data_IF_557691208710
#
_entry.id   IF_557691208710
#
_cell.length_a   1.000
_cell.length_b   1.000
_cell.length_c   1.000
_cell.angle_alpha   90.00
_cell.angle_beta   90.00
_cell.angle_gamma   90.00
#
_symmetry.space_group_name_H-M   'P 1'
#
loop_
_entity.id
_entity.type
_entity.pdbx_description
1 polymer ?
#
# COMPACT_ATOMS: atom_id res chain seq x y z
N UNK A 1 69.57 0.70 65.84
CA UNK A 1 69.74 0.23 64.28
C UNK A 1 69.09 0.87 63.48
N UNK A 2 69.89 1.94 62.69
CA UNK A 2 69.18 2.42 61.51
C UNK A 2 69.38 1.73 60.40
N UNK A 3 67.91 1.49 60.08
CA UNK A 3 67.02 0.50 58.60
C UNK A 3 67.65 2.02 57.89
N UNK A 4 68.84 1.97 56.94
CA UNK A 4 68.63 2.99 55.55
C UNK A 4 67.81 2.22 54.61
N UNK A 5 66.84 2.68 54.37
CA UNK A 5 65.85 2.81 53.36
C UNK A 5 66.76 3.45 51.63
N UNK A 6 66.64 2.55 50.79
CA UNK A 6 67.35 2.82 49.66
C UNK A 6 66.87 4.23 49.54
N UNK A 7 67.21 5.54 48.85
CA UNK A 7 66.72 6.61 47.96
C UNK A 7 66.95 6.14 46.76
N UNK A 8 65.76 5.36 45.92
CA UNK A 8 65.53 5.30 44.57
C UNK A 8 65.79 6.10 43.71
N UNK A 9 67.12 6.52 43.13
CA UNK A 9 66.99 7.34 42.05
C UNK A 9 66.15 7.32 41.12
N UNK A 10 65.34 8.38 40.82
CA UNK A 10 64.65 8.11 39.49
C UNK A 10 65.14 8.34 37.74
N UNK A 11 65.38 7.36 36.86
CA UNK A 11 66.18 8.22 35.65
C UNK A 11 65.42 8.91 35.18
N UNK A 12 66.12 9.94 34.45
CA UNK A 12 65.29 11.08 33.46
C UNK A 12 64.80 10.06 32.13
N UNK A 13 65.25 9.07 31.60
CA UNK A 13 64.89 8.40 30.46
C UNK A 13 63.90 7.65 31.07
N UNK A 14 63.35 7.59 32.15
CA UNK A 14 62.27 6.73 32.82
C UNK A 14 60.56 7.89 33.21
N UNK A 15 61.58 9.09 33.63
CA UNK A 15 60.58 10.14 33.57
C UNK A 15 60.17 10.68 31.93
N UNK A 16 60.79 10.55 31.14
CA UNK A 16 60.37 11.00 29.62
C UNK A 16 59.70 9.73 28.93
N UNK A 17 59.74 8.80 29.27
CA UNK A 17 59.38 7.43 28.83
C UNK A 17 57.36 7.38 29.57
N UNK A 18 57.84 7.95 30.64
CA UNK A 18 56.33 7.87 31.76
C UNK A 18 54.85 8.93 31.12
N UNK A 19 56.14 10.47 30.76
CA UNK A 19 55.06 11.62 29.73
C UNK A 19 54.82 11.29 28.56
N UNK A 20 55.80 10.15 28.15
CA UNK A 20 55.29 9.93 26.28
C UNK A 20 54.04 9.37 26.39
N UNK A 21 54.59 8.26 26.98
CA UNK A 21 52.74 7.04 27.47
C UNK A 21 51.60 7.74 28.18
N UNK A 22 52.00 8.54 28.81
CA UNK A 22 50.44 9.31 29.94
C UNK A 22 50.00 10.29 28.48
N UNK A 23 50.65 10.89 27.55
CA UNK A 23 50.56 11.85 26.54
C UNK A 23 50.15 11.54 25.68
N UNK A 24 50.22 10.37 25.35
CA UNK A 24 50.01 9.05 24.09
C UNK A 24 48.75 8.90 24.35
N UNK A 25 48.17 8.20 26.19
CA UNK A 25 47.50 7.70 26.22
C UNK A 25 46.05 8.45 26.11
N UNK A 26 46.00 10.02 26.81
CA UNK A 26 45.49 10.84 26.68
C UNK A 26 44.85 11.48 25.55
N UNK A 27 45.96 11.37 24.45
CA UNK A 27 45.43 11.80 23.04
C UNK A 27 44.48 10.78 22.76
N UNK A 28 44.86 10.01 22.44
CA UNK A 28 43.83 8.02 21.73
C UNK A 28 42.87 8.12 22.56
N UNK A 29 42.60 8.63 24.11
CA UNK A 29 41.63 8.23 24.81
C UNK A 29 40.71 10.08 24.61
N UNK A 30 40.98 10.91 24.08
CA UNK A 30 40.36 12.34 23.44
C UNK A 30 39.63 11.61 21.85
N UNK A 31 40.60 10.83 21.15
CA UNK A 31 40.42 11.04 19.72
C UNK A 31 39.19 9.75 19.93
N UNK A 32 39.04 8.75 20.75
CA UNK A 32 38.29 8.02 20.80
C UNK A 32 36.78 8.82 21.46
N UNK A 33 37.13 9.66 22.37
CA UNK A 33 35.78 10.26 23.04
C UNK A 33 35.29 11.06 22.42
N UNK A 34 35.96 12.02 20.89
CA UNK A 34 35.52 13.26 20.22
C UNK A 34 34.78 12.19 18.92
N UNK A 35 35.03 11.37 18.44
CA UNK A 35 34.80 10.50 17.37
C UNK A 35 33.93 10.04 17.97
N UNK A 36 33.27 8.92 19.36
CA UNK A 36 31.58 9.00 19.94
C UNK A 36 30.89 10.39 20.05
N UNK A 37 31.63 11.16 20.33
CA UNK A 37 30.47 12.62 20.66
C UNK A 37 30.11 12.96 19.48
N UNK A 38 31.15 12.99 18.20
CA UNK A 38 30.54 13.00 16.92
C UNK A 38 29.53 12.78 16.35
N UNK A 39 29.85 11.08 16.07
CA UNK A 39 28.86 10.12 16.06
C UNK A 39 27.46 10.09 17.05
N UNK A 40 27.56 10.04 18.08
CA UNK A 40 26.22 9.91 18.61
C UNK A 40 25.50 11.48 18.83
N UNK A 41 25.45 12.42 18.18
CA UNK A 41 25.01 13.92 18.29
C UNK A 41 23.35 13.45 18.32
N UNK A 42 22.61 14.29 19.24
CA UNK A 42 21.22 14.11 19.31
C UNK A 42 20.19 14.96 18.28
N UNK A 43 21.09 16.10 17.85
CA UNK A 43 19.86 16.49 16.45
C UNK A 43 20.20 15.51 15.12
N UNK A 44 21.42 15.02 14.95
CA UNK A 44 21.64 14.32 13.52
C UNK A 44 20.37 12.64 13.89
N UNK A 45 20.63 12.27 15.20
CA UNK A 45 19.29 11.56 15.15
C UNK A 45 17.95 11.58 15.25
N UNK A 46 17.74 13.46 15.92
CA UNK A 46 16.37 14.21 15.52
C UNK A 46 16.24 14.32 14.29
N UNK A 47 17.12 14.72 13.40
CA UNK A 47 16.80 14.68 11.29
C UNK A 47 16.63 13.48 10.87
N UNK A 48 16.94 12.50 11.25
CA UNK A 48 16.82 11.37 10.44
C UNK A 48 15.23 10.76 10.86
N UNK A 49 15.06 10.72 12.01
CA UNK A 49 13.54 10.74 12.51
C UNK A 49 12.87 11.86 11.93
N UNK A 50 13.03 12.70 11.84
CA UNK A 50 11.76 13.65 11.10
C UNK A 50 11.90 13.25 9.75
N UNK A 51 13.11 12.86 8.89
CA UNK A 51 13.05 12.79 7.96
C UNK A 51 12.38 11.29 7.35
N UNK A 52 12.42 10.18 8.17
CA UNK A 52 11.53 8.75 7.67
C UNK A 52 10.33 9.25 8.30
N UNK A 53 9.95 10.24 9.52
CA UNK A 53 8.31 10.45 9.59
C UNK A 53 7.78 10.92 8.11
N UNK A 54 8.92 12.13 7.33
CA UNK A 54 8.63 12.68 6.11
C UNK A 54 7.81 11.94 5.00
N UNK A 55 9.27 11.00 4.96
CA UNK A 55 8.83 9.86 4.33
C UNK A 55 7.88 9.17 4.07
N UNK A 56 7.58 8.25 5.11
CA UNK A 56 6.19 7.18 6.02
C UNK A 56 5.24 8.41 5.38
N UNK A 57 4.79 9.70 5.74
CA UNK A 57 3.87 10.52 5.66
C UNK A 57 3.56 11.03 4.25
N UNK A 58 4.42 11.13 3.75
CA UNK A 58 4.94 11.38 1.73
C UNK A 58 4.34 10.20 1.31
N UNK A 59 4.39 9.02 1.61
CA UNK A 59 4.42 7.77 0.79
C UNK A 59 2.70 7.72 1.16
N UNK A 60 2.47 7.86 2.51
CA UNK A 60 1.16 7.13 2.91
C UNK A 60 0.21 8.47 1.94
N UNK A 61 0.46 9.53 1.90
CA UNK A 61 -0.40 10.52 1.33
C UNK A 61 -0.52 10.47 -0.40
N UNK A 62 0.69 10.06 -0.79
CA UNK A 62 0.85 9.49 -2.22
C UNK A 62 -0.36 7.95 -2.67
N UNK A 63 -0.42 7.52 -1.84
CA UNK A 63 -0.90 6.26 -1.44
C UNK A 63 -2.42 6.24 -1.64
N UNK A 64 -2.96 7.15 -0.32
CA UNK A 64 -3.68 8.21 -0.27
C UNK A 64 -4.60 8.71 -1.74
N UNK A 65 -3.60 9.88 -2.20
CA UNK A 65 -4.14 10.41 -3.24
C UNK A 65 -4.38 9.69 -4.86
N UNK A 66 -3.51 8.77 -4.53
CA UNK A 66 -3.80 7.54 -5.85
C UNK A 66 -5.01 6.63 -5.60
N UNK A 67 -5.43 6.60 -4.44
CA UNK A 67 -6.57 5.41 -4.05
C UNK A 67 -7.85 6.46 -4.54
N UNK A 68 -7.91 8.04 -4.42
CA UNK A 68 -8.81 8.66 -4.38
C UNK A 68 -9.10 9.07 -5.71
N UNK A 69 -7.64 9.46 -6.32
CA UNK A 69 -7.80 9.74 -8.42
C UNK A 69 -8.14 8.40 -8.58
N UNK A 70 -7.77 7.20 -8.22
CA UNK A 70 -8.47 5.90 -8.88
C UNK A 70 -9.97 6.24 -8.93
N UNK A 71 -10.12 5.95 -7.62
CA UNK A 71 -11.78 6.49 -7.46
C UNK A 71 -12.98 7.30 -8.03
N UNK A 72 -12.27 8.36 -8.24
CA UNK A 72 -12.89 9.65 -8.78
C UNK A 72 -12.47 9.36 -10.65
N UNK A 73 -11.93 8.47 -11.47
CA UNK A 73 -12.03 7.65 -12.27
C UNK A 73 -12.77 6.46 -12.60
N UNK A 74 -13.02 5.79 -11.81
CA UNK A 74 -13.98 4.99 -11.81
C UNK A 74 -15.46 5.69 -11.84
N UNK A 75 -15.81 6.46 -10.55
CA UNK A 75 -17.29 6.86 -11.00
C UNK A 75 -17.11 7.80 -12.22
N UNK A 76 -16.47 8.55 -12.71
CA UNK A 76 -16.57 9.00 -13.83
C UNK A 76 -16.91 8.11 -15.49
N UNK A 77 -16.21 7.11 -15.00
CA UNK A 77 -16.00 6.18 -16.33
C UNK A 77 -17.71 5.15 -16.30
N UNK A 78 -18.10 5.03 -15.38
CA UNK A 78 -19.18 4.52 -14.94
C UNK A 78 -20.37 5.50 -14.97
N UNK A 79 -20.61 6.61 -14.82
CA UNK A 79 -21.71 7.48 -15.22
C UNK A 79 -21.38 7.98 -16.40
N UNK A 80 -20.18 8.25 -17.44
CA UNK A 80 -20.39 8.15 -18.85
C UNK A 80 -21.02 6.89 -19.49
N UNK A 81 -20.43 5.72 -18.92
CA UNK A 81 -21.45 4.52 -19.43
C UNK A 81 -22.69 4.49 -19.67
N UNK A 82 -23.32 5.14 -18.35
CA UNK A 82 -24.42 5.29 -18.17
C UNK A 82 -25.36 6.24 -18.92
N UNK A 83 -24.50 7.37 -19.02
CA UNK A 83 -25.20 8.36 -20.26
C UNK A 83 -25.14 8.03 -21.04
N UNK A 84 -24.21 7.22 -22.25
CA UNK A 84 -24.27 6.59 -22.95
C UNK A 84 -25.54 5.59 -23.39
N UNK A 85 -25.77 4.47 -22.44
CA UNK A 85 -27.04 4.29 -22.26
C UNK A 85 -26.80 2.79 -23.05
N UNK A 86 -27.52 1.45 -22.80
CA UNK A 86 -27.66 0.25 -23.53
C UNK A 86 -28.39 0.14 -24.66
N UNK A 87 -27.67 -0.79 -25.59
CA UNK A 87 -28.61 -1.81 -26.05
C UNK A 87 -30.30 -2.17 -25.18
N UNK A 88 -31.25 -2.16 -26.16
CA UNK A 88 -32.63 -2.87 -25.35
C UNK A 88 -32.95 -3.86 -26.13
N UNK A 89 -32.15 -4.41 -27.32
CA UNK A 89 -33.08 -4.80 -28.37
C UNK A 89 -32.59 -6.61 -27.55
N UNK A 90 -33.18 -7.20 -27.76
CA UNK A 90 -32.51 -8.62 -27.54
C UNK A 90 -31.08 -8.94 -28.51
N UNK A 91 -31.57 -9.14 -29.51
CA UNK A 91 -30.68 -9.41 -30.82
C UNK A 91 -29.27 -8.64 -30.63
N UNK A 92 -29.43 -7.36 -30.61
CA UNK A 92 -28.25 -6.23 -29.89
C UNK A 92 -28.03 -6.27 -28.66
N UNK A 93 -28.45 -7.02 -27.90
CA UNK A 93 -28.29 -7.05 -26.56
C UNK A 93 -26.67 -7.93 -26.51
N UNK A 94 -27.11 -9.39 -27.16
CA UNK A 94 -26.23 -10.48 -26.98
C UNK A 94 -25.05 -10.13 -27.63
N UNK A 95 -25.49 -9.21 -29.04
CA UNK A 95 -24.16 -8.97 -29.55
C UNK A 95 -23.05 -7.74 -29.04
N UNK A 96 -23.62 -7.04 -28.48
CA UNK A 96 -23.04 -6.09 -26.98
C UNK A 96 -22.49 -6.67 -25.94
N UNK A 97 -23.01 -8.02 -25.78
CA UNK A 97 -22.71 -8.53 -24.37
C UNK A 97 -21.17 -9.21 -24.20
N UNK A 98 -21.20 -9.81 -25.72
CA UNK A 98 -20.01 -10.76 -26.27
C UNK A 98 -19.03 -10.04 -26.82
N UNK A 99 -19.15 -8.64 -27.14
CA UNK A 99 -18.08 -7.76 -27.83
C UNK A 99 -17.64 -7.25 -26.13
N UNK A 100 -18.09 -6.82 -25.27
CA UNK A 100 -18.01 -6.37 -23.81
C UNK A 100 -17.22 -7.40 -23.28
N UNK A 101 -17.52 -8.48 -23.06
CA UNK A 101 -16.37 -10.16 -22.65
C UNK A 101 -15.29 -9.85 -23.22
N UNK A 102 -15.60 -10.20 -24.44
CA UNK A 102 -14.14 -10.90 -25.44
C UNK A 102 -13.33 -9.20 -25.60
N UNK A 103 -13.61 -7.71 -25.63
CA UNK A 103 -12.68 -6.83 -25.04
C UNK A 103 -12.33 -7.23 -23.80
N UNK A 104 -12.67 -6.86 -22.17
CA UNK A 104 -12.46 -7.15 -21.51
C UNK A 104 -11.56 -8.40 -21.04
N UNK A 105 -11.29 -9.44 -21.90
CA UNK A 105 -10.79 -10.48 -21.46
C UNK A 105 -9.48 -10.34 -22.36
N UNK A 106 -9.79 -9.54 -23.60
CA UNK A 106 -8.31 -9.40 -24.32
C UNK A 106 -7.53 -8.60 -23.31
N UNK A 107 -7.94 -7.24 -23.07
CA UNK A 107 -7.61 -6.28 -22.19
C UNK A 107 -7.01 -6.66 -20.67
N UNK A 108 -7.28 -7.99 -20.46
CA UNK A 108 -7.01 -8.50 -19.13
C UNK A 108 -5.41 -9.67 -19.44
N UNK A 109 -5.40 -9.84 -20.71
CA UNK A 109 -4.26 -10.56 -21.32
C UNK A 109 -3.36 -9.66 -21.66
N UNK A 110 -3.66 -8.92 -21.92
CA UNK A 110 -2.88 -7.40 -22.59
C UNK A 110 -1.96 -6.75 -21.57
N UNK A 111 -2.42 -7.17 -20.46
CA UNK A 111 -1.88 -5.85 -19.28
C UNK A 111 -2.45 -4.48 -19.44
N UNK A 112 -3.31 -3.92 -19.77
CA UNK A 112 -4.54 -2.58 -20.34
C UNK A 112 -4.55 -2.30 -18.65
N UNK A 113 -4.99 -1.01 -18.73
CA UNK A 113 -5.89 -0.41 -17.46
C UNK A 113 -6.53 -0.92 -16.76
N UNK A 114 -6.48 -1.91 -15.76
CA UNK A 114 -7.66 -2.69 -15.25
C UNK A 114 -8.90 -1.62 -14.99
N UNK A 115 -8.89 -0.76 -14.97
CA UNK A 115 -10.51 0.23 -14.89
C UNK A 115 -11.12 -0.04 -16.13
N UNK A 116 -10.21 -0.22 -17.26
CA UNK A 116 -10.98 -0.08 -18.75
C UNK A 116 -11.72 -1.51 -18.96
N UNK A 117 -10.55 -2.52 -18.50
CA UNK A 117 -11.01 -3.77 -18.22
C UNK A 117 -12.32 -4.61 -17.65
N UNK A 118 -12.63 -3.72 -16.39
CA UNK A 118 -13.39 -3.58 -15.15
C UNK A 118 -14.49 -3.36 -15.76
N UNK A 119 -14.37 -1.73 -16.71
CA UNK A 119 -15.87 -0.97 -17.19
C UNK A 119 -16.35 -1.82 -18.43
N UNK A 120 -15.41 -3.09 -19.30
CA UNK A 120 -16.48 -3.83 -20.12
C UNK A 120 -16.82 -5.09 -19.78
N UNK A 121 -16.61 -5.45 -18.07
CA UNK A 121 -17.23 -6.40 -17.54
C UNK A 121 -18.39 -5.79 -16.87
N UNK A 122 -18.59 -4.94 -15.98
CA UNK A 122 -19.30 -3.85 -15.91
C UNK A 122 -20.68 -3.46 -16.42
N UNK A 123 -20.51 -3.47 -18.36
CA UNK A 123 -21.10 -3.00 -19.50
C UNK A 123 -21.76 -4.43 -19.75
N UNK A 124 -21.23 -5.57 -19.68
CA UNK A 124 -21.33 -6.57 -19.87
C UNK A 124 -22.89 -7.37 -18.92
N UNK A 125 -22.34 -6.80 -17.35
CA UNK A 125 -23.54 -6.83 -16.39
C UNK A 125 -24.64 -6.16 -16.56
N UNK A 126 -24.71 -4.86 -17.35
CA UNK A 126 -25.72 -4.13 -17.47
C UNK A 126 -26.99 -4.90 -18.36
N UNK A 127 -26.50 -5.50 -19.24
CA UNK A 127 -27.06 -6.29 -20.11
C UNK A 127 -27.40 -7.25 -20.02
N UNK A 128 -26.53 -8.12 -19.06
CA UNK A 128 -27.11 -9.43 -18.84
C UNK A 128 -28.41 -9.98 -18.21
N UNK A 129 -29.19 -10.41 -18.36
CA UNK A 129 -30.85 -10.69 -17.26
C UNK A 129 -30.30 -11.46 -16.16
N UNK A 130 -29.47 -12.16 -15.83
CA UNK A 130 -29.01 -12.89 -14.37
C UNK A 130 -27.77 -12.09 -13.75
N UNK A 131 -27.29 -11.15 -13.67
CA UNK A 131 -26.15 -10.63 -13.08
C UNK A 131 -25.54 -11.28 -11.94
N UNK A 132 -25.77 -12.13 -11.15
CA UNK A 132 -25.62 -12.93 -9.92
C UNK A 132 -24.99 -13.92 -10.34
N UNK A 133 -25.95 -14.60 -11.83
CA UNK A 133 -24.49 -15.77 -12.03
C UNK A 133 -23.33 -15.13 -13.35
N UNK A 134 -23.28 -14.24 -13.56
CA UNK A 134 -22.28 -13.83 -14.40
C UNK A 134 -21.46 -13.59 -13.41
N UNK A 135 -21.82 -12.63 -12.47
CA UNK A 135 -20.88 -12.75 -11.01
C UNK A 135 -19.83 -13.62 -10.72
N UNK A 136 -20.53 -15.19 -10.54
CA UNK A 136 -19.94 -16.28 -10.08
C UNK A 136 -18.70 -16.79 -11.10
N UNK A 137 -19.40 -16.27 -12.29
CA UNK A 137 -18.64 -16.73 -13.48
C UNK A 137 -16.80 -16.22 -13.11
N UNK A 138 -17.15 -14.98 -12.93
CA UNK A 138 -15.97 -13.48 -12.91
C UNK A 138 -14.93 -14.14 -12.51
N UNK A 139 -15.72 -14.61 -11.21
CA UNK A 139 -15.03 -14.69 -9.43
C UNK A 139 -13.93 -15.47 -9.85
N UNK A 140 -14.24 -16.54 -11.04
CA UNK A 140 -13.44 -17.89 -11.47
C UNK A 140 -12.70 -17.44 -12.59
N UNK A 141 -12.65 -16.53 -13.25
CA UNK A 141 -12.36 -16.47 -14.53
C UNK A 141 -11.14 -15.16 -14.40
N UNK A 142 -11.76 -13.86 -13.84
CA UNK A 142 -11.09 -12.92 -13.99
C UNK A 142 -10.12 -12.26 -13.09
N UNK A 143 -9.08 -12.08 -13.36
CA UNK A 143 -7.85 -11.81 -12.28
C UNK A 143 -8.54 -10.51 -11.02
N UNK A 144 -8.26 -11.32 -9.97
CA UNK A 144 -8.73 -10.22 -8.59
C UNK A 144 -8.87 -8.84 -8.49
N UNK A 145 -7.87 -8.11 -9.07
CA UNK A 145 -7.57 -6.36 -9.34
C UNK A 145 -8.57 -6.22 -10.10
N UNK A 146 -8.82 -6.73 -11.25
CA UNK A 146 -9.87 -5.99 -12.17
C UNK A 146 -11.79 -6.30 -11.20
N UNK A 147 -11.73 -7.60 -10.18
CA UNK A 147 -12.94 -7.55 -9.77
C UNK A 147 -13.24 -6.90 -8.50
N UNK A 148 -12.05 -6.51 -7.48
CA UNK A 148 -12.06 -5.79 -7.00
C UNK A 148 -12.52 -4.41 -7.71
N UNK A 149 -11.58 -3.73 -8.66
CA UNK A 149 -12.58 -2.79 -9.22
C UNK A 149 -14.14 -2.56 -9.68
N UNK A 150 -14.59 -4.04 -10.25
CA UNK A 150 -15.54 -4.21 -10.64
C UNK A 150 -16.66 -4.04 -9.63
N UNK A 151 -16.36 -4.42 -8.45
CA UNK A 151 -17.28 -4.61 -6.94
C UNK A 151 -17.35 -3.05 -6.73
N UNK A 152 -15.55 -1.86 -6.84
CA UNK A 152 -16.39 -0.49 -7.06
C UNK A 152 -17.38 -0.12 -7.90
N UNK A 153 -16.96 -0.54 -8.99
CA UNK A 153 -18.03 0.23 -9.83
C UNK A 153 -19.64 0.09 -9.55
N UNK A 154 -19.38 -1.66 -9.13
CA UNK A 154 -21.19 -2.05 -8.23
C UNK A 154 -21.88 -1.55 -7.40
N UNK A 155 -20.79 -0.53 -6.33
CA UNK A 155 -21.30 -0.03 -5.42
C UNK A 155 -21.26 1.54 -5.87
N UNK A 156 -20.92 1.98 -6.57
CA UNK A 156 -21.09 3.52 -6.93
C UNK A 156 -22.60 3.25 -8.13
N UNK A 157 -23.23 2.02 -8.48
CA UNK A 157 -24.15 1.95 -9.11
C UNK A 157 -25.42 0.85 -9.09
N UNK A 158 -26.15 1.11 -7.84
CA UNK A 158 -26.92 0.16 -6.95
C UNK A 158 -28.14 -0.08 -8.16
N UNK A 159 -28.35 0.04 -9.17
CA UNK A 159 -29.23 -0.74 -10.71
C UNK A 159 -28.69 -2.18 -10.75
N UNK A 160 -27.52 -2.68 -10.58
CA UNK A 160 -27.10 -3.68 -10.42
C UNK A 160 -27.31 -4.70 -8.70
N UNK A 161 -28.73 -4.87 -8.45
CA UNK A 161 -28.86 -5.88 -7.92
C UNK A 161 -28.29 -6.86 -7.50
N UNK A 162 -27.07 -6.87 -6.69
CA UNK A 162 -26.26 -8.06 -6.54
C UNK A 162 -27.00 -8.38 -4.73
N UNK A 163 -27.78 -7.44 -4.20
CA UNK A 163 -27.97 -8.18 -2.54
C UNK A 163 -29.04 -8.37 -3.01
N UNK A 164 -29.60 -10.01 -2.26
CA UNK A 164 -30.83 -11.12 -2.54
C UNK A 164 -31.72 -10.56 -1.55
N UNK A 165 -32.87 -9.76 -2.25
CA UNK A 165 -34.20 -9.80 -1.41
C UNK A 165 -34.09 -11.49 -0.73
N UNK A 166 -33.72 -11.78 0.85
CA UNK A 166 -34.44 -12.84 1.30
C UNK A 166 -35.38 -13.12 1.50
N UNK A 167 -36.45 -13.02 0.79
CA UNK A 167 -37.96 -12.71 0.99
C UNK A 167 -38.74 -13.67 0.71
N UNK A 168 -38.57 -15.05 1.32
CA UNK A 168 -39.00 -16.40 1.85
C UNK A 168 -38.51 -17.39 3.10
N UNK A 169 -38.92 -17.71 4.08
CA UNK A 169 -40.56 -17.77 4.83
C UNK A 169 -40.29 -17.37 6.45
N UNK A 170 -41.38 -17.26 6.95
CA UNK A 170 -41.15 -17.38 8.42
C UNK A 170 -42.93 -17.09 9.46
N UNK A 171 -44.10 -16.95 8.22
CA UNK A 171 -45.35 -16.98 8.99
C UNK A 171 -45.56 -18.29 9.41
N UNK A 172 -45.69 -18.34 11.23
CA UNK A 172 -45.91 -19.28 11.79
C UNK A 172 -46.91 -18.33 12.36
N UNK A 173 -48.44 -18.62 12.51
CA UNK A 173 -49.58 -18.55 13.11
C UNK A 173 -49.57 -19.81 13.80
N UNK A 174 -49.69 -19.55 15.39
CA UNK A 174 -50.33 -20.32 16.39
C UNK A 174 -51.11 -19.54 17.65
N UNK A 175 -52.08 -19.62 18.03
CA UNK A 175 -53.18 -19.40 18.83
C UNK A 175 -53.19 -20.13 20.29
N UNK A 176 -52.35 -20.44 20.94
CA UNK A 176 -53.31 -20.61 22.37
C UNK A 176 -52.97 -19.87 23.77
#
# INVERSE_FOLDING_TARGET
MASTVPSQQVSASAIALGVVGTLSACALGYAIYFDHKRRSDPEFRRSLKKQHKKVSKAIESEAKAGEVAQKEKIKRVVNEANEEGFPRDPEETEGYFMQEVARGESMCQDGSDPVDAALCFYKALKVYPQPRELINIYDKTVPKPILDILAEMIAVDPSISVTGSNSDAGSVHNVE
#
